data_IF_325534945661
#
_entry.id   IF_325534945661
#
_cell.length_a   1.000
_cell.length_b   1.000
_cell.length_c   1.000
_cell.angle_alpha   90.00
_cell.angle_beta   90.00
_cell.angle_gamma   90.00
#
_symmetry.space_group_name_H-M   'P 1'
#
loop_
_entity.id
_entity.type
_entity.pdbx_description
1 polymer ?
#
# COMPACT_ATOMS: atom_id res chain seq x y z
N UNK A 1 18.14 -43.68 -35.20
CA UNK A 1 17.43 -42.54 -34.39
C UNK A 1 16.93 -43.32 -33.56
N UNK A 2 15.97 -44.49 -32.75
CA UNK A 2 15.35 -44.70 -31.86
C UNK A 2 16.78 -45.33 -31.01
N UNK A 3 18.06 -45.74 -31.03
CA UNK A 3 19.01 -45.81 -30.23
C UNK A 3 19.20 -44.51 -29.45
N UNK A 4 19.23 -43.28 -29.56
CA UNK A 4 19.35 -42.14 -28.72
C UNK A 4 18.02 -41.55 -28.18
N UNK A 5 16.91 -42.35 -28.64
CA UNK A 5 15.34 -42.03 -27.49
C UNK A 5 15.64 -42.95 -26.54
N UNK A 6 16.25 -43.95 -27.05
CA UNK A 6 16.12 -45.23 -25.46
C UNK A 6 16.84 -44.92 -24.16
N UNK A 7 18.18 -44.30 -25.25
CA UNK A 7 19.67 -43.64 -24.27
C UNK A 7 18.57 -42.61 -23.10
N UNK A 8 17.88 -41.46 -23.93
CA UNK A 8 17.58 -40.55 -23.27
C UNK A 8 16.55 -41.01 -22.53
N UNK A 9 15.57 -41.53 -22.81
CA UNK A 9 14.73 -41.84 -21.67
C UNK A 9 15.01 -42.57 -20.20
N UNK A 10 16.30 -43.95 -20.35
CA UNK A 10 16.75 -44.61 -19.45
C UNK A 10 17.55 -43.07 -17.94
N UNK A 11 18.16 -41.93 -19.21
CA UNK A 11 18.84 -40.63 -18.21
C UNK A 11 17.77 -40.31 -18.00
N UNK A 12 16.71 -40.13 -18.19
CA UNK A 12 15.62 -38.97 -17.81
C UNK A 12 14.82 -39.87 -16.08
N UNK A 13 14.70 -41.32 -16.50
CA UNK A 13 14.54 -42.36 -15.50
C UNK A 13 15.43 -41.78 -13.92
N UNK A 14 16.44 -42.10 -14.60
CA UNK A 14 17.66 -42.07 -13.55
C UNK A 14 17.69 -40.75 -12.98
N UNK A 15 17.34 -39.16 -13.66
CA UNK A 15 17.30 -38.01 -12.79
C UNK A 15 16.16 -38.22 -12.21
N UNK A 16 15.09 -38.74 -12.45
CA UNK A 16 13.76 -38.65 -11.75
C UNK A 16 13.92 -39.62 -10.51
N UNK A 17 14.44 -40.70 -10.55
CA UNK A 17 14.79 -41.60 -9.27
C UNK A 17 15.51 -40.77 -8.00
N UNK A 18 16.77 -40.02 -8.75
CA UNK A 18 17.71 -39.08 -7.77
C UNK A 18 16.88 -37.78 -7.34
N UNK A 19 15.74 -37.69 -7.98
CA UNK A 19 15.04 -36.10 -7.82
C UNK A 19 14.25 -36.54 -6.65
N UNK A 20 13.25 -37.60 -6.97
CA UNK A 20 12.49 -38.55 -5.89
C UNK A 20 13.07 -38.79 -4.88
N UNK A 21 14.19 -39.76 -4.47
CA UNK A 21 15.11 -39.82 -3.33
C UNK A 21 15.60 -38.38 -2.81
N UNK A 22 15.94 -37.33 -3.14
CA UNK A 22 15.94 -36.15 -2.60
C UNK A 22 15.04 -35.41 -2.09
N UNK A 23 13.96 -35.41 -2.78
CA UNK A 23 12.61 -35.00 -2.37
C UNK A 23 11.72 -36.03 -0.90
N UNK A 24 12.14 -36.81 -0.81
CA UNK A 24 11.99 -37.92 0.17
C UNK A 24 12.81 -37.83 1.04
N UNK A 25 14.29 -37.43 1.65
CA UNK A 25 15.02 -37.30 2.36
C UNK A 25 14.80 -35.86 2.93
N UNK A 26 14.24 -35.17 2.44
CA UNK A 26 13.47 -33.62 2.97
C UNK A 26 12.08 -33.80 3.45
N UNK A 27 11.46 -34.65 3.60
CA UNK A 27 10.37 -34.72 4.15
C UNK A 27 8.97 -34.69 2.91
N UNK A 28 9.89 -34.63 1.74
CA UNK A 28 8.49 -34.03 0.47
C UNK A 28 8.15 -35.40 0.28
N UNK A 29 6.54 -35.41 -0.49
CA UNK A 29 5.90 -36.41 -0.78
C UNK A 29 5.88 -36.14 -2.08
N UNK A 30 6.30 -36.94 -3.63
CA UNK A 30 6.29 -37.35 -4.56
C UNK A 30 4.58 -37.53 -4.94
N UNK A 31 4.33 -36.61 -5.98
CA UNK A 31 2.74 -37.13 -6.62
C UNK A 31 2.63 -37.45 -7.70
N UNK A 32 1.61 -38.06 -8.08
CA UNK A 32 1.46 -38.40 -9.71
C UNK A 32 1.29 -37.58 -10.17
N UNK A 33 1.69 -36.89 -11.27
CA UNK A 33 1.67 -35.90 -11.97
C UNK A 33 2.04 -36.61 -13.71
N UNK A 34 0.91 -36.12 -14.88
CA UNK A 34 0.97 -36.23 -16.40
C UNK A 34 2.03 -35.71 -16.82
N UNK A 35 3.10 -36.63 -17.84
CA UNK A 35 4.34 -36.80 -18.40
C UNK A 35 5.47 -36.72 -17.80
N UNK A 36 6.27 -35.88 -18.59
CA UNK A 36 7.81 -36.15 -17.45
C UNK A 36 8.00 -34.98 -16.59
N UNK A 37 6.94 -33.89 -15.68
CA UNK A 37 7.30 -33.60 -14.61
C UNK A 37 7.48 -34.14 -13.80
N UNK A 38 7.43 -33.80 -12.45
CA UNK A 38 7.97 -34.06 -10.83
C UNK A 38 7.13 -33.32 -10.50
N UNK A 39 5.73 -33.58 -9.37
CA UNK A 39 5.28 -32.80 -8.71
C UNK A 39 5.56 -33.25 -7.07
N UNK A 40 5.83 -32.37 -6.15
CA UNK A 40 6.50 -32.82 -4.52
C UNK A 40 5.39 -31.95 -4.09
N UNK A 41 4.83 -32.41 -2.61
CA UNK A 41 4.40 -31.32 -1.94
C UNK A 41 5.39 -31.47 -0.57
N UNK A 42 5.31 -30.54 -0.04
CA UNK A 42 6.07 -30.73 1.24
C UNK A 42 5.16 -29.81 2.09
N UNK A 43 5.12 -30.23 3.51
CA UNK A 43 4.78 -29.31 4.98
C UNK A 43 5.22 -28.31 5.18
N UNK A 44 6.65 -27.98 4.70
CA UNK A 44 7.61 -26.71 4.66
C UNK A 44 7.93 -26.03 3.28
N UNK A 45 7.66 -25.19 3.32
CA UNK A 45 7.97 -23.89 2.06
C UNK A 45 10.00 -24.71 2.11
N UNK A 46 10.68 -24.26 3.81
CA UNK A 46 11.71 -24.04 3.91
C UNK A 46 12.11 -25.54 3.25
N UNK A 47 12.05 -26.41 3.66
CA UNK A 47 12.12 -27.60 3.15
C UNK A 47 12.05 -27.87 1.46
N UNK A 48 11.71 -27.38 1.47
CA UNK A 48 11.01 -27.50 -0.26
C UNK A 48 11.79 -26.82 -1.19
N UNK A 49 12.33 -25.39 -0.65
CA UNK A 49 13.15 -25.14 -1.01
C UNK A 49 15.07 -25.51 -0.87
N UNK A 50 14.86 -25.85 0.29
CA UNK A 50 16.58 -26.84 0.79
C UNK A 50 16.41 -27.60 -0.69
N UNK A 51 15.31 -28.94 -0.68
CA UNK A 51 15.11 -29.71 -1.45
C UNK A 51 15.48 -29.32 -3.07
N UNK A 52 15.14 -28.05 -3.53
CA UNK A 52 14.77 -27.74 -4.92
C UNK A 52 16.71 -26.63 -4.92
N UNK A 53 16.94 -26.65 -4.17
CA UNK A 53 18.48 -26.20 -4.12
C UNK A 53 19.77 -27.32 -3.95
N UNK A 54 19.51 -28.55 -3.34
CA UNK A 54 20.16 -29.65 -3.46
C UNK A 54 20.09 -30.48 -4.63
N UNK A 55 18.60 -30.21 -4.84
CA UNK A 55 18.26 -30.98 -6.51
C UNK A 55 19.75 -30.20 -7.58
N UNK A 56 18.94 -28.88 -7.92
CA UNK A 56 19.96 -28.30 -8.53
C UNK A 56 21.81 -28.53 -8.72
N UNK A 57 22.16 -28.69 -7.04
CA UNK A 57 23.60 -28.57 -6.85
C UNK A 57 23.67 -30.28 -7.58
N UNK A 58 23.12 -31.04 -7.01
CA UNK A 58 23.34 -32.68 -7.46
C UNK A 58 23.51 -32.45 -9.32
N UNK A 59 22.51 -32.21 -9.91
CA UNK A 59 21.97 -32.01 -11.16
C UNK A 59 23.44 -31.50 -12.16
N UNK A 60 23.84 -30.44 -11.19
CA UNK A 60 24.84 -29.87 -11.42
C UNK A 60 26.56 -30.54 -11.83
N UNK A 61 26.42 -31.27 -10.46
CA UNK A 61 27.97 -32.36 -10.59
C UNK A 61 27.62 -33.36 -11.39
N UNK A 62 26.44 -33.75 -11.96
CA UNK A 62 25.86 -34.76 -12.89
C UNK A 62 26.02 -34.36 -14.58
N UNK A 63 25.80 -32.86 -14.91
CA UNK A 63 25.85 -32.59 -16.54
C UNK A 63 27.58 -31.72 -16.32
N UNK A 64 28.31 -32.03 -15.30
CA UNK A 64 29.17 -31.16 -15.51
C UNK A 64 30.59 -32.07 -16.49
N UNK A 65 30.96 -33.31 -16.18
CA UNK A 65 31.03 -35.05 -17.08
C UNK A 65 30.16 -35.01 -18.59
N UNK A 66 29.03 -34.21 -19.06
CA UNK A 66 28.89 -34.28 -19.75
C UNK A 66 28.99 -32.96 -20.95
N UNK A 67 28.82 -33.23 -22.30
CA UNK A 67 28.93 -32.57 -23.66
C UNK A 67 27.40 -31.61 -23.45
N UNK A 68 27.55 -30.25 -23.44
CA UNK A 68 26.45 -29.17 -23.49
C UNK A 68 24.95 -30.16 -24.60
N UNK A 69 24.95 -31.06 -25.73
CA UNK A 69 23.80 -31.07 -25.99
C UNK A 69 23.34 -32.56 -25.30
N UNK A 70 24.36 -33.21 -24.13
CA UNK A 70 23.59 -34.00 -23.56
C UNK A 70 23.47 -33.54 -22.07
N UNK A 71 23.28 -32.38 -21.74
CA UNK A 71 23.02 -31.79 -20.61
C UNK A 71 21.82 -31.82 -20.17
N UNK A 72 21.12 -32.04 -19.25
CA UNK A 72 19.42 -32.15 -18.76
C UNK A 72 19.36 -31.01 -17.59
N UNK A 73 18.43 -30.13 -18.01
CA UNK A 73 18.49 -28.74 -17.29
C UNK A 73 16.95 -29.20 -16.71
N UNK A 74 16.79 -29.05 -15.50
CA UNK A 74 15.63 -28.97 -14.88
C UNK A 74 15.11 -27.23 -14.42
N UNK A 75 14.10 -27.10 -14.68
CA UNK A 75 13.12 -25.70 -13.83
C UNK A 75 12.81 -26.10 -12.85
N UNK A 76 12.72 -25.52 -11.88
CA UNK A 76 12.12 -25.46 -10.39
C UNK A 76 10.94 -24.55 -10.34
N UNK A 77 10.18 -24.50 -10.08
CA UNK A 77 8.92 -23.71 -9.40
C UNK A 77 8.30 -24.19 -8.26
N UNK A 78 8.22 -23.02 -6.95
CA UNK A 78 8.16 -23.37 -5.54
C UNK A 78 6.65 -22.60 -5.88
N UNK A 79 5.38 -22.68 -5.12
CA UNK A 79 4.71 -22.09 -4.51
C UNK A 79 3.62 -22.59 -3.15
N UNK A 80 3.41 -21.28 -2.46
CA UNK A 80 2.51 -21.87 -1.29
C UNK A 80 1.64 -21.44 -1.42
N UNK A 81 0.04 -22.57 -1.51
CA UNK A 81 -0.67 -22.13 -1.59
C UNK A 81 -1.77 -23.85 -1.02
N UNK A 82 -3.13 -23.79 -0.71
CA UNK A 82 -4.26 -24.60 -0.98
C UNK A 82 -4.20 -25.25 -2.20
N UNK A 83 -4.14 -27.07 -1.39
CA UNK A 83 -4.36 -27.89 -2.07
C UNK A 83 -5.73 -29.32 -1.66
N UNK A 84 -6.56 -29.47 -2.42
CA UNK A 84 -6.63 -30.78 -2.59
C UNK A 84 -6.28 -31.89 -3.24
N UNK A 85 -6.65 -32.96 -1.43
CA UNK A 85 -5.62 -34.38 -1.89
C UNK A 85 -6.95 -35.06 -2.27
N UNK A 86 -6.99 -35.83 -3.62
CA UNK A 86 -7.84 -37.09 -4.18
C UNK A 86 -7.10 -38.31 -4.08
N UNK A 87 -6.93 -39.40 -3.37
CA UNK A 87 -5.69 -40.38 -3.52
C UNK A 87 -4.27 -39.85 -3.29
N UNK A 88 -3.71 -40.07 -4.82
CA UNK A 88 -2.25 -40.32 -4.84
C UNK A 88 -2.23 -38.74 -5.64
N UNK A 89 -3.01 -37.93 -5.96
CA UNK A 89 -3.48 -36.95 -6.69
C UNK A 89 -3.50 -35.58 -5.99
N UNK A 90 -3.14 -34.46 -6.41
CA UNK A 90 -3.46 -33.56 -6.07
C UNK A 90 -4.24 -32.35 -7.04
N UNK A 91 -4.69 -31.70 -6.54
CA UNK A 91 -5.78 -30.52 -6.98
C UNK A 91 -6.24 -28.84 -6.79
N UNK A 92 -6.31 -28.31 -7.67
CA UNK A 92 -6.00 -26.50 -7.09
C UNK A 92 -5.16 -25.38 -7.62
N UNK A 93 -5.84 -24.48 -7.31
CA UNK A 93 -4.53 -23.40 -7.69
C UNK A 93 -3.08 -23.12 -7.43
N UNK A 94 -3.00 -23.76 -6.29
CA UNK A 94 -1.90 -23.59 -6.29
C UNK A 94 -0.58 -24.55 -6.73
N UNK A 95 -1.48 -25.82 -7.33
CA UNK A 95 -0.34 -26.84 -8.54
C UNK A 95 -0.35 -25.57 -10.06
N UNK A 96 -1.59 -24.93 -10.11
CA UNK A 96 -1.55 -24.68 -11.52
C UNK A 96 -0.53 -23.40 -11.47
N UNK A 97 -0.31 -22.83 -10.41
CA UNK A 97 0.84 -21.29 -10.02
C UNK A 97 2.01 -21.96 -9.73
N UNK A 98 2.44 -23.25 -8.89
CA UNK A 98 4.01 -23.71 -9.07
C UNK A 98 3.50 -24.19 -10.71
N UNK A 99 3.74 -24.83 -11.21
CA UNK A 99 3.56 -24.92 -12.81
C UNK A 99 3.69 -23.91 -13.73
N UNK A 100 3.15 -22.70 -13.64
CA UNK A 100 3.09 -20.94 -13.70
C UNK A 100 4.80 -20.50 -13.34
N UNK A 101 5.21 -20.78 -12.37
CA UNK A 101 6.50 -20.51 -11.70
C UNK A 101 7.22 -21.31 -12.52
N UNK A 102 7.43 -22.44 -12.38
CA UNK A 102 8.46 -23.06 -13.10
C UNK A 102 8.46 -22.77 -14.73
N UNK A 103 7.45 -22.32 -15.17
CA UNK A 103 7.75 -21.93 -16.24
C UNK A 103 8.85 -21.14 -16.47
N UNK A 104 8.97 -19.85 -16.11
CA UNK A 104 9.74 -18.95 -15.48
C UNK A 104 11.40 -18.79 -15.12
N UNK A 105 11.48 -19.96 -14.70
CA UNK A 105 12.46 -20.70 -14.38
C UNK A 105 13.29 -20.64 -15.48
N UNK A 106 14.94 -20.11 -15.31
CA UNK A 106 15.79 -20.54 -16.74
C UNK A 106 16.47 -21.80 -16.28
N UNK A 107 17.22 -22.75 -17.10
CA UNK A 107 17.71 -24.37 -16.76
C UNK A 107 18.40 -24.24 -15.86
N UNK A 108 18.01 -25.02 -15.14
CA UNK A 108 18.99 -25.11 -13.97
C UNK A 108 18.32 -23.88 -13.04
N UNK A 109 17.74 -23.36 -12.75
CA UNK A 109 16.86 -22.10 -12.08
C UNK A 109 16.29 -22.67 -11.00
N UNK A 110 15.58 -21.73 -9.93
CA UNK A 110 14.59 -22.16 -9.15
C UNK A 110 13.78 -20.68 -9.23
N UNK A 111 12.59 -20.71 -9.22
CA UNK A 111 11.58 -19.52 -9.02
C UNK A 111 10.66 -19.75 -7.87
N UNK A 112 10.42 -18.76 -7.00
CA UNK A 112 9.31 -18.94 -5.77
C UNK A 112 8.19 -17.97 -6.59
N UNK A 113 7.08 -18.72 -5.56
CA UNK A 113 5.90 -17.55 -5.30
C UNK A 113 6.42 -16.18 -4.25
N UNK A 114 5.85 -15.19 -4.49
CA UNK A 114 6.18 -14.28 -3.48
C UNK A 114 5.29 -14.79 -1.79
N UNK A 115 3.95 -15.42 -1.83
CA UNK A 115 3.46 -16.51 -0.49
C UNK A 115 5.32 -16.66 -0.16
N UNK A 116 5.54 -17.89 -0.48
CA UNK A 116 6.58 -18.66 -0.32
C UNK A 116 8.02 -17.80 0.06
N UNK A 117 8.30 -16.77 -0.88
CA UNK A 117 9.22 -16.11 -0.37
C UNK A 117 9.32 -15.50 1.16
N UNK A 118 7.93 -14.56 1.16
CA UNK A 118 7.05 -14.05 2.47
C UNK A 118 7.46 -14.77 3.52
N UNK A 119 7.01 -16.16 3.58
CA UNK A 119 7.34 -17.26 4.72
C UNK A 119 8.69 -18.17 4.91
N UNK A 120 9.84 -17.82 3.33
CA UNK A 120 11.02 -17.95 4.28
C UNK A 120 11.34 -17.40 4.70
N UNK A 121 11.16 -15.85 4.30
CA UNK A 121 12.40 -14.73 4.80
C UNK A 121 14.12 -15.19 4.36
N UNK A 122 14.42 -14.41 5.84
CA UNK A 122 16.06 -14.87 5.84
C UNK A 122 16.40 -16.25 6.37
N UNK A 123 15.74 -17.23 6.17
CA UNK A 123 16.00 -18.93 7.07
C UNK A 123 17.19 -19.57 6.16
N UNK A 124 17.20 -19.01 5.11
CA UNK A 124 18.08 -19.57 4.04
C UNK A 124 19.07 -18.34 3.66
N UNK A 125 20.42 -18.80 3.65
CA UNK A 125 21.57 -18.19 3.18
C UNK A 125 21.73 -18.02 1.62
N UNK A 126 20.20 -17.94 1.28
CA UNK A 126 20.23 -17.57 0.01
C UNK A 126 19.83 -16.19 -0.81
N UNK A 127 20.15 -15.70 -2.05
CA UNK A 127 19.98 -14.31 -2.53
C UNK A 127 18.15 -14.81 -3.33
N UNK A 128 17.91 -13.51 -3.49
CA UNK A 128 16.49 -13.18 -4.21
C UNK A 128 16.57 -12.37 -5.59
N UNK A 129 15.81 -12.37 -6.67
CA UNK A 129 15.90 -11.13 -7.57
C UNK A 129 14.34 -11.33 -7.98
N UNK A 130 14.24 -10.13 -7.46
CA UNK A 130 12.27 -9.72 -7.50
C UNK A 130 12.04 -9.77 -9.47
N UNK A 131 11.14 -10.65 -10.10
CA UNK A 131 10.65 -10.86 -11.32
C UNK A 131 9.66 -10.41 -11.92
N UNK A 132 8.84 -9.22 -10.94
CA UNK A 132 7.48 -8.68 -10.87
C UNK A 132 6.38 -9.51 -10.70
N UNK A 133 5.14 -9.19 -11.30
CA UNK A 133 3.95 -9.75 -10.73
C UNK A 133 3.37 -10.58 -12.17
N UNK A 134 3.19 -11.32 -11.96
CA UNK A 134 2.88 -12.35 -13.08
C UNK A 134 1.13 -12.68 -13.17
N UNK A 135 0.40 -12.53 -14.38
CA UNK A 135 -1.11 -12.90 -14.43
C UNK A 135 -0.67 -14.59 -14.49
N UNK A 136 -1.50 -15.62 -13.94
CA UNK A 136 -1.76 -16.73 -13.89
C UNK A 136 -3.55 -17.14 -14.41
N UNK A 137 -3.50 -17.95 -15.63
CA UNK A 137 -4.82 -17.85 -15.56
C UNK A 137 -5.92 -18.62 -14.64
N UNK A 138 -7.04 -17.89 -14.57
CA UNK A 138 -7.89 -18.37 -13.37
C UNK A 138 -7.63 -17.61 -12.06
N UNK A 139 -6.82 -16.61 -11.59
CA UNK A 139 -6.10 -16.09 -11.09
C UNK A 139 -6.53 -14.74 -10.79
N UNK A 140 -7.45 -14.13 -9.64
CA UNK A 140 -7.53 -12.89 -9.87
C UNK A 140 -6.79 -11.82 -9.46
N UNK A 141 -5.62 -12.37 -8.79
CA UNK A 141 -4.60 -11.19 -8.32
C UNK A 141 -3.31 -11.43 -8.71
N UNK A 142 -2.57 -10.78 -9.79
CA UNK A 142 -1.16 -11.34 -9.78
C UNK A 142 -0.21 -12.19 -9.06
N UNK A 143 0.46 -12.71 -9.43
CA UNK A 143 1.35 -13.27 -8.39
C UNK A 143 2.71 -12.68 -8.50
N UNK A 144 3.52 -12.12 -7.49
CA UNK A 144 4.47 -12.03 -7.05
C UNK A 144 5.71 -13.13 -7.68
N UNK A 145 6.54 -13.01 -8.18
CA UNK A 145 8.06 -14.21 -8.56
C UNK A 145 9.07 -13.48 -8.09
N UNK A 146 9.80 -14.62 -7.84
CA UNK A 146 11.36 -14.45 -7.10
C UNK A 146 11.95 -15.32 -7.37
N UNK A 147 13.13 -15.23 -8.61
CA UNK A 147 14.20 -15.87 -8.79
C UNK A 147 15.67 -16.26 -7.48
N UNK A 148 15.73 -17.13 -7.24
CA UNK A 148 16.94 -17.80 -6.26
C UNK A 148 18.43 -18.17 -6.94
N UNK A 149 19.18 -16.74 -6.47
CA UNK A 149 20.40 -17.00 -6.14
C UNK A 149 20.71 -17.98 -5.47
N UNK A 150 21.46 -18.99 -5.65
CA UNK A 150 22.09 -19.97 -5.04
C UNK A 150 23.87 -20.16 -5.52
N UNK A 151 24.30 -18.74 -5.50
CA UNK A 151 25.50 -18.25 -5.35
C UNK A 151 25.75 -17.67 -4.40
N UNK A 152 27.04 -18.47 -3.50
CA UNK A 152 27.27 -17.94 -2.43
C UNK A 152 27.73 -16.15 -1.82
N UNK A 153 28.23 -15.47 -3.09
CA UNK A 153 28.13 -13.76 -3.14
C UNK A 153 27.45 -13.20 -3.14
N UNK A 154 25.56 -14.07 -3.36
CA UNK A 154 24.48 -13.80 -3.43
C UNK A 154 23.80 -13.84 -2.03
N UNK A 155 23.77 -14.34 -1.37
CA UNK A 155 23.16 -15.21 -0.03
C UNK A 155 22.83 -13.66 0.96
N UNK A 156 21.31 -14.18 1.22
CA UNK A 156 21.14 -12.43 1.39
C UNK A 156 20.86 -11.03 1.08
N UNK A 157 20.73 -11.13 -0.20
CA UNK A 157 20.40 -9.80 -1.64
C UNK A 157 18.97 -10.44 -1.24
N UNK A 158 18.59 -9.25 -1.75
CA UNK A 158 16.98 -9.35 -2.30
C UNK A 158 16.75 -8.24 -3.47
N UNK A 159 17.50 -8.57 -4.70
CA UNK A 159 17.55 -7.27 -5.91
C UNK A 159 16.03 -7.01 -6.44
N UNK A 160 16.12 -5.63 -6.62
CA UNK A 160 14.70 -5.03 -7.19
C UNK A 160 13.34 -5.13 -6.44
N UNK A 161 13.36 -5.45 -5.43
CA UNK A 161 12.28 -5.38 -4.00
C UNK A 161 11.34 -4.09 -4.22
N UNK A 162 11.23 -3.24 -5.16
CA UNK A 162 10.75 -2.14 -4.84
C UNK A 162 9.30 -2.48 -3.96
N UNK A 163 9.81 -1.85 -2.72
CA UNK A 163 8.80 -1.50 -1.28
C UNK A 163 7.66 -0.79 -1.84
N UNK A 164 6.16 -1.77 -1.46
CA UNK A 164 5.53 -0.85 -1.50
C UNK A 164 5.25 0.43 -1.24
N UNK A 165 5.20 1.59 -2.52
CA UNK A 165 5.00 3.21 -2.01
C UNK A 165 3.98 3.28 -0.66
N UNK A 166 3.48 2.35 -0.19
CA UNK A 166 2.10 2.97 0.57
C UNK A 166 2.68 3.80 2.50
N UNK A 167 4.14 3.71 2.38
CA UNK A 167 4.33 4.31 3.57
C UNK A 167 4.74 5.51 2.93
N UNK A 168 4.88 6.10 1.57
CA UNK A 168 5.22 7.32 1.34
C UNK A 168 3.96 8.04 0.99
N UNK A 169 3.13 7.42 0.70
CA UNK A 169 1.59 8.25 0.76
C UNK A 169 0.88 8.71 1.98
N UNK A 170 1.53 7.99 3.22
CA UNK A 170 1.14 8.21 4.55
C UNK A 170 1.98 9.39 4.75
N UNK A 171 2.88 9.84 4.38
CA UNK A 171 3.79 11.18 4.89
C UNK A 171 3.37 12.50 4.14
N UNK A 172 2.76 12.07 2.87
CA UNK A 172 2.28 12.87 1.96
C UNK A 172 1.12 13.37 2.07
N UNK A 173 -0.12 12.36 2.77
CA UNK A 173 -0.98 13.20 3.17
C UNK A 173 -1.08 13.59 4.92
N UNK A 174 -0.11 13.23 5.59
CA UNK A 174 0.14 13.82 7.22
C UNK A 174 0.74 15.39 6.47
N UNK A 175 1.75 15.57 5.79
CA UNK A 175 1.99 16.78 5.26
C UNK A 175 0.77 17.77 4.74
N UNK A 176 0.12 17.16 3.96
CA UNK A 176 -1.22 18.22 3.23
C UNK A 176 -2.56 18.65 4.78
N UNK A 177 -2.46 17.37 5.51
CA UNK A 177 -3.15 17.68 6.73
C UNK A 177 -2.53 18.70 7.92
N UNK A 178 -1.16 19.20 8.00
CA UNK A 178 -0.74 19.74 8.72
C UNK A 178 -1.14 20.96 8.03
N UNK A 179 -0.49 21.33 6.18
CA UNK A 179 -0.80 22.73 5.66
C UNK A 179 -2.42 22.82 5.19
N UNK A 180 -3.05 21.82 5.91
CA UNK A 180 -4.64 22.43 6.03
C UNK A 180 -4.95 23.14 7.28
N UNK A 181 -4.38 22.73 8.26
CA UNK A 181 -4.96 23.26 9.83
C UNK A 181 -3.95 24.66 9.99
N UNK A 182 -3.08 24.51 9.34
CA UNK A 182 -2.06 25.77 9.44
C UNK A 182 -2.71 27.10 8.90
N UNK A 183 -2.78 26.69 6.97
CA UNK A 183 -3.74 27.95 6.80
C UNK A 183 -5.07 27.91 7.19
N UNK A 184 -6.01 26.85 7.69
CA UNK A 184 -7.46 27.00 8.57
C UNK A 184 -6.98 27.76 10.07
N UNK A 185 -6.67 27.95 10.72
CA UNK A 185 -5.48 28.82 11.57
C UNK A 185 -5.21 30.04 10.98
N UNK A 186 -4.42 30.59 10.22
CA UNK A 186 -3.97 31.76 9.83
C UNK A 186 -5.79 32.41 9.42
N UNK A 187 -6.51 31.98 8.66
CA UNK A 187 -7.76 32.34 7.89
C UNK A 187 -8.49 32.74 9.76
N UNK A 188 -8.68 31.94 10.60
CA UNK A 188 -9.27 32.08 11.47
C UNK A 188 -8.79 33.29 12.07
N UNK A 189 -7.21 33.39 12.20
CA UNK A 189 -6.69 34.28 13.22
C UNK A 189 -7.04 35.89 12.24
N UNK A 190 -7.04 35.80 11.24
CA UNK A 190 -7.06 37.07 10.23
C UNK A 190 -9.11 37.28 10.49
N UNK A 191 -9.57 36.81 9.99
CA UNK A 191 -10.90 36.76 10.29
C UNK A 191 -11.79 37.42 11.70
N UNK A 192 -11.18 36.85 12.83
CA UNK A 192 -11.89 36.72 14.13
C UNK A 192 -11.00 37.86 15.12
N UNK A 193 -10.23 38.47 14.37
CA UNK A 193 -9.72 39.98 14.68
C UNK A 193 -11.08 40.77 14.34
N UNK A 194 -11.39 41.20 16.36
CA UNK A 194 -12.40 41.78 16.45
C UNK A 194 -12.03 43.09 16.05
N UNK A 195 -12.75 44.40 15.08
CA UNK A 195 -11.99 45.54 15.25
C UNK A 195 -12.01 46.17 16.38
N UNK A 196 -10.67 46.48 17.24
CA UNK A 196 -10.61 47.58 18.08
C UNK A 196 -11.47 48.45 17.93
N UNK A 197 -13.00 48.86 18.54
CA UNK A 197 -13.36 49.77 18.84
C UNK A 197 -12.60 50.99 20.21
N UNK A 198 -11.76 51.65 19.22
CA UNK A 198 -11.33 52.36 19.65
C UNK A 198 -12.27 54.07 20.00
N UNK A 199 -12.50 54.70 21.40
CA UNK A 199 -13.03 55.54 21.51
C UNK A 199 -12.38 57.09 20.60
N UNK A 200 -13.88 57.57 20.05
CA UNK A 200 -13.98 58.58 19.19
C UNK A 200 -12.58 60.07 19.57
N UNK A 201 -11.68 59.74 18.49
CA UNK A 201 -10.69 60.71 18.98
C UNK A 201 -10.61 62.35 18.81
N UNK A 202 -10.95 63.38 20.25
CA UNK A 202 -11.30 64.68 20.10
C UNK A 202 -10.83 65.30 18.66
N UNK A 203 -9.39 65.05 18.27
CA UNK A 203 -9.00 65.79 17.24
C UNK A 203 -9.73 65.55 15.81
N UNK A 204 -10.17 64.69 15.78
CA UNK A 204 -11.26 64.29 14.31
C UNK A 204 -12.67 64.35 14.14
N UNK A 205 -13.08 65.09 15.16
CA UNK A 205 -14.58 65.52 15.45
C UNK A 205 -14.76 66.79 14.21
N UNK A 206 -15.83 66.48 13.77
CA UNK A 206 -16.12 67.72 12.34
C UNK A 206 -16.57 69.06 13.29
N UNK A 207 -16.80 69.21 14.81
CA UNK A 207 -17.17 69.87 15.36
C UNK A 207 -16.98 70.05 16.74
N UNK A 208 -16.66 71.40 17.12
CA UNK A 208 -16.38 71.35 18.73
C UNK A 208 -17.10 70.34 19.55
N UNK A 209 -16.49 70.58 20.50
CA UNK A 209 -17.53 69.54 21.54
C UNK A 209 -17.96 70.78 22.25
N UNK A 210 -19.64 70.35 22.37
CA UNK A 210 -20.21 71.70 23.14
C UNK A 210 -19.63 71.28 24.41
N UNK A 211 -19.85 72.72 25.06
CA UNK A 211 -19.58 73.03 26.62
C UNK A 211 -20.46 72.62 27.25
N UNK A 212 -21.63 72.05 26.88
CA UNK A 212 -22.82 71.52 28.21
C UNK A 212 -22.62 69.84 27.50
N UNK A 213 -22.77 69.02 28.73
CA UNK A 213 -23.33 67.63 28.41
C UNK A 213 -24.28 67.41 27.74
N UNK A 214 -23.84 66.58 26.52
CA UNK A 214 -24.80 66.52 26.02
C UNK A 214 -25.34 65.13 25.17
N UNK A 215 -26.27 64.93 24.74
CA UNK A 215 -27.21 63.80 24.35
C UNK A 215 -27.53 63.91 22.85
N UNK A 216 -27.78 63.22 21.90
CA UNK A 216 -28.13 62.66 20.34
C UNK A 216 -29.23 61.58 20.69
N UNK A 217 -30.53 62.19 20.23
CA UNK A 217 -31.26 60.75 20.38
C UNK A 217 -31.48 60.56 18.56
N UNK A 218 -31.08 59.74 18.18
CA UNK A 218 -31.51 59.16 16.95
C UNK A 218 -32.92 58.63 16.38
N UNK A 219 -33.12 58.47 15.54
CA UNK A 219 -34.78 58.51 15.77
C UNK A 219 -34.59 56.95 15.01
N UNK A 220 -35.82 56.48 16.19
CA UNK A 220 -35.80 54.93 16.10
C UNK A 220 -36.49 54.22 15.09
N UNK A 221 -36.10 53.25 14.76
CA UNK A 221 -36.01 52.47 13.31
C UNK A 221 -36.76 51.11 13.57
N UNK A 222 -38.09 51.37 12.91
CA UNK A 222 -38.87 50.42 12.85
C UNK A 222 -38.34 48.70 12.51
N UNK A 223 -38.02 47.37 12.80
CA UNK A 223 -37.49 46.57 12.15
C UNK A 223 -38.22 45.30 12.17
N UNK A 224 -40.01 45.62 12.01
CA UNK A 224 -40.88 44.91 12.35
C UNK A 224 -40.78 45.28 10.48
N UNK A 225 -41.89 44.04 9.73
CA UNK A 225 -42.81 44.15 9.14
C UNK A 225 -44.42 44.78 8.98
N UNK A 226 -44.51 45.36 10.15
CA UNK A 226 -45.46 46.51 10.21
C UNK A 226 -45.73 47.94 10.31
N UNK A 227 -45.89 48.36 9.09
CA UNK A 227 -45.93 49.68 9.23
C UNK A 227 -46.95 51.20 9.83
N UNK A 228 -47.75 50.21 11.02
CA UNK A 228 -48.43 51.05 11.71
C UNK A 228 -47.09 51.19 13.11
N UNK A 229 -46.24 50.46 13.01
CA UNK A 229 -45.14 50.85 14.32
C UNK A 229 -43.98 52.15 13.52
N UNK A 230 -44.31 52.02 11.97
CA UNK A 230 -43.61 53.72 11.92
C UNK A 230 -43.49 54.76 12.69
N UNK A 231 -45.05 55.06 12.71
CA UNK A 231 -45.35 56.30 13.63
C UNK A 231 -45.05 55.93 14.93
N UNK A 232 -45.42 55.15 15.31
CA UNK A 232 -44.94 54.94 17.14
C UNK A 232 -43.26 55.04 17.24
N UNK A 233 -42.61 54.44 16.70
CA UNK A 233 -41.09 54.83 16.63
C UNK A 233 -41.15 56.57 16.56
N UNK A 234 -41.48 56.95 15.59
CA UNK A 234 -41.22 58.11 15.24
C UNK A 234 -41.96 59.00 16.63
N UNK A 235 -43.11 58.50 17.42
CA UNK A 235 -43.45 58.98 18.15
C UNK A 235 -42.25 58.94 19.74
N UNK A 236 -42.37 58.04 19.41
CA UNK A 236 -40.91 57.40 20.91
C UNK A 236 -40.03 58.58 20.84
N UNK A 237 -39.25 58.55 19.69
CA UNK A 237 -38.27 59.41 19.00
C UNK A 237 -38.32 60.76 19.76
N UNK A 238 -39.40 61.30 19.38
CA UNK A 238 -40.07 62.64 19.50
C UNK A 238 -40.35 62.68 21.36
N UNK A 239 -40.58 62.05 22.10
CA UNK A 239 -41.27 61.85 23.11
C UNK A 239 -39.90 62.07 24.32
N UNK A 240 -38.55 60.98 24.03
CA UNK A 240 -37.65 60.89 24.46
C UNK A 240 -36.94 62.14 24.56
N UNK A 241 -37.21 63.08 23.25
CA UNK A 241 -36.26 64.21 23.04
C UNK A 241 -37.06 65.13 23.84
N UNK A 242 -38.18 65.25 23.95
CA UNK A 242 -38.84 66.06 24.77
C UNK A 242 -38.52 66.20 26.18
N UNK A 243 -38.50 64.54 26.58
CA UNK A 243 -38.53 64.29 28.05
C UNK A 243 -36.72 64.79 28.45
N UNK A 244 -36.13 64.62 27.54
CA UNK A 244 -34.52 64.88 28.30
C UNK A 244 -34.43 66.53 27.76
N UNK A 245 -35.26 66.96 27.35
CA UNK A 245 -34.95 68.46 26.93
C UNK A 245 -35.28 69.37 28.65
N UNK A 246 -36.52 68.52 29.08
CA UNK A 246 -36.45 69.07 30.39
C UNK A 246 -35.20 68.81 31.42
N UNK A 247 -34.33 67.74 31.36
CA UNK A 247 -33.47 67.83 32.05
C UNK A 247 -32.11 69.11 31.77
N UNK A 248 -31.87 70.19 33.32
CA UNK A 248 -31.56 70.96 33.21
C UNK A 248 -30.17 71.04 33.56
N UNK A 249 -29.30 71.62 32.32
CA UNK A 249 -27.69 71.30 32.49
C UNK A 249 -27.25 70.73 30.71
N UNK A 250 -28.21 69.89 30.33
CA UNK A 250 -27.99 69.07 29.04
C UNK A 250 -28.65 69.81 27.58
N UNK A 251 -27.48 69.41 26.82
CA UNK A 251 -28.12 69.60 25.64
C UNK A 251 -28.50 68.79 24.68
N UNK A 252 -29.61 68.53 23.91
CA UNK A 252 -30.06 67.40 23.31
C UNK A 252 -29.88 67.96 21.98
N UNK A 253 -29.28 66.99 21.46
CA UNK A 253 -29.03 67.07 19.85
C UNK A 253 -30.31 65.77 18.99
#
# INVERSE_FOLDING_TARGET
MGADEVGTIRILQTYRAVISDLIQKKGGRVVDSPGDNVLAEFASVVDALESAVEIQRELKVRNADRSESRRMEFRIGINLGDVVEEGERIYGDGVNIAARIEGLADGGGICISGTAFDHIGKRLPLGYEYMGEQAVKNIEKPVRVYRVLMEPEQAGKVIDEKKPERTRWRWVAAAVAVLVLVAGGLVWNFYWRAPKIEPASREKMAFPLPDKPSIAVLPFVNMSSNPEYDSLADSLSENIIYTLSYLPGMFVI
#
